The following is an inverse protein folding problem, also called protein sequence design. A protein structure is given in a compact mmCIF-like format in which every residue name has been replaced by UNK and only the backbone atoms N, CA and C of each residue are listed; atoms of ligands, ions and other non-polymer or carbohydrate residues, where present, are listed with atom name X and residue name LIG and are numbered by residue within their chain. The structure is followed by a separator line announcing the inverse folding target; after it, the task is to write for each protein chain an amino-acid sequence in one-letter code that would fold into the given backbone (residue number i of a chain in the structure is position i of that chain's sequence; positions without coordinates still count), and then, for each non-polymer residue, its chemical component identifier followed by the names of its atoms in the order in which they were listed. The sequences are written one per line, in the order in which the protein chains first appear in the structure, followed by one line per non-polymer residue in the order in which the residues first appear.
data_IF_616702252740
#
_entry.id   IF_616702252740
#
_cell.length_a   1.000
_cell.length_b   1.000
_cell.length_c   1.000
_cell.angle_alpha   90.00
_cell.angle_beta   90.00
_cell.angle_gamma   90.00
#
_symmetry.space_group_name_H-M   'P 1'
#
loop_
_entity.id
_entity.type
_entity.pdbx_description
1 polymer ?
#
# COMPACT_ATOMS: atom_id res chain seq x y z
N UNK A 1 -36.14 15.39 2.12
CA UNK A 1 -35.25 14.35 1.86
C UNK A 1 -34.15 13.73 2.49
N UNK A 2 -34.40 12.61 3.13
CA UNK A 2 -33.29 12.21 4.06
C UNK A 2 -32.10 12.29 3.03
N UNK A 3 -30.74 12.62 3.86
CA UNK A 3 -29.58 12.49 3.30
C UNK A 3 -29.04 11.06 3.49
N UNK A 4 -29.14 9.96 2.20
CA UNK A 4 -28.73 9.13 2.66
C UNK A 4 -27.31 8.88 2.71
N UNK A 5 -26.83 8.22 3.84
CA UNK A 5 -25.93 8.44 4.13
C UNK A 5 -23.89 8.54 2.54
N UNK A 6 -23.65 9.39 2.62
CA UNK A 6 -22.66 9.88 1.84
C UNK A 6 -21.33 9.79 2.44
N UNK A 7 -21.36 8.91 3.17
CA UNK A 7 -20.26 8.48 3.79
C UNK A 7 -19.54 7.38 3.52
N UNK A 8 -17.65 8.10 3.42
CA UNK A 8 -16.84 7.23 2.95
C UNK A 8 -16.46 5.77 3.77
N UNK A 9 -16.84 4.70 3.86
CA UNK A 9 -16.33 3.04 4.57
C UNK A 9 -15.20 2.86 4.21
N UNK A 10 -14.93 2.30 5.55
CA UNK A 10 -13.57 1.78 5.49
C UNK A 10 -13.83 0.46 6.40
N UNK A 11 -12.99 -0.77 5.97
CA UNK A 11 -13.12 -2.44 6.07
C UNK A 11 -11.25 -2.43 6.04
N UNK A 12 -11.06 -3.50 7.29
CA UNK A 12 -9.78 -4.27 7.41
C UNK A 12 -9.93 -5.48 7.60
N UNK A 13 -9.29 -6.13 7.03
CA UNK A 13 -9.39 -7.93 6.21
C UNK A 13 -8.06 -8.46 6.70
N UNK A 14 -8.00 -9.18 7.83
CA UNK A 14 -6.97 -9.45 8.43
C UNK A 14 -6.51 -10.95 8.25
N UNK A 15 -5.42 -11.06 7.51
CA UNK A 15 -4.93 -12.76 6.84
C UNK A 15 -3.77 -12.99 7.54
N UNK A 16 -3.33 -14.54 7.97
CA UNK A 16 -2.08 -14.97 8.25
C UNK A 16 -0.80 -13.98 7.40
N UNK A 17 0.01 -12.98 8.12
CA UNK A 17 0.65 -12.19 7.38
C UNK A 17 0.52 -11.25 6.41
N UNK A 18 -0.53 -10.80 6.35
CA UNK A 18 -0.89 -9.92 5.53
C UNK A 18 -2.16 -8.86 6.00
N UNK A 19 -2.50 -7.75 5.59
CA UNK A 19 -3.76 -6.92 5.99
C UNK A 19 -4.16 -5.96 4.81
N UNK A 20 -5.67 -6.50 4.52
CA UNK A 20 -6.07 -5.68 3.55
C UNK A 20 -7.26 -4.67 3.91
N UNK A 21 -6.99 -3.23 3.74
CA UNK A 21 -8.16 -2.48 4.01
C UNK A 21 -8.41 -2.17 2.50
N UNK A 22 -9.79 -2.31 2.59
CA UNK A 22 -11.15 -2.02 1.29
C UNK A 22 -11.86 -0.31 1.69
N UNK A 23 -12.54 0.04 1.02
CA UNK A 23 -13.38 1.18 1.03
C UNK A 23 -13.83 1.76 -0.20
N UNK A 24 -14.79 2.66 0.01
CA UNK A 24 -15.42 2.96 -1.13
C UNK A 24 -14.84 4.64 -2.03
N UNK A 25 -13.40 4.62 -2.26
CA UNK A 25 -13.10 6.02 -1.59
C UNK A 25 -13.15 6.17 -3.51
N UNK A 26 -13.68 7.61 -3.60
CA UNK A 26 -13.94 8.49 -4.74
C UNK A 26 -15.15 7.77 -5.65
N UNK A 27 -15.74 6.91 -4.72
CA UNK A 27 -17.70 6.43 -5.20
C UNK A 27 -18.18 7.63 -6.19
N UNK A 28 -18.28 8.86 -5.45
CA UNK A 28 -19.12 9.61 -5.95
C UNK A 28 -18.23 10.34 -7.24
N UNK A 29 -17.16 10.73 -7.30
CA UNK A 29 -16.00 11.06 -7.96
C UNK A 29 -16.23 10.51 -9.48
N UNK A 30 -16.37 8.62 -9.27
CA UNK A 30 -15.89 7.67 -10.35
C UNK A 30 -17.08 7.44 -10.88
N UNK A 31 -18.55 7.70 -10.00
CA UNK A 31 -19.91 7.47 -10.45
C UNK A 31 -19.97 5.99 -9.64
N UNK A 32 -19.44 5.21 -9.20
CA UNK A 32 -20.04 3.58 -8.40
C UNK A 32 -20.82 3.84 -7.75
N UNK A 33 -21.06 2.45 -7.79
CA UNK A 33 -22.55 2.48 -6.45
C UNK A 33 -21.65 2.70 -4.78
N UNK A 34 -22.53 2.85 -3.74
CA UNK A 34 -21.69 3.47 -2.93
C UNK A 34 -21.29 2.00 -2.20
N UNK A 35 -21.70 0.99 -2.58
CA UNK A 35 -21.53 -0.31 -1.60
C UNK A 35 -20.61 -0.77 -2.65
N UNK A 36 -20.07 -0.26 -3.40
CA UNK A 36 -18.72 -0.91 -4.34
C UNK A 36 -17.19 -0.42 -3.72
N UNK A 37 -16.76 -1.68 -3.10
CA UNK A 37 -15.10 -1.68 -2.04
C UNK A 37 -14.02 -1.48 -3.60
N UNK A 38 -13.11 -0.46 -3.36
CA UNK A 38 -12.09 -0.72 -3.81
C UNK A 38 -10.58 -1.26 -3.02
N UNK A 39 -9.36 -1.87 -3.24
CA UNK A 39 -8.88 -2.24 -2.50
C UNK A 39 -7.65 -0.76 -2.02
N UNK A 40 -7.77 -0.61 -1.12
CA UNK A 40 -6.68 1.17 -0.74
C UNK A 40 -5.65 0.92 -0.59
N UNK A 41 -5.29 -0.53 0.44
CA UNK A 41 -4.50 -0.61 1.07
C UNK A 41 -4.40 -2.25 1.05
N UNK A 42 -2.67 -2.69 0.75
CA UNK A 42 -2.12 -4.22 1.09
C UNK A 42 -1.00 -3.38 1.95
N UNK A 43 -0.96 -4.54 3.08
CA UNK A 43 -0.01 -4.24 4.27
C UNK A 43 1.16 -5.63 4.24
N UNK A 44 2.04 -5.91 3.56
CA UNK A 44 2.32 -7.47 4.14
C UNK A 44 3.94 -7.39 4.76
N UNK A 45 3.62 -8.36 6.24
CA UNK A 45 4.73 -8.19 7.53
C UNK A 45 5.41 -9.46 7.34
N UNK A 46 5.20 -10.40 6.47
CA UNK A 46 6.01 -11.87 6.64
C UNK A 46 6.90 -12.43 5.25
N UNK A 47 8.08 -12.74 5.46
CA UNK A 47 8.68 -13.61 4.53
C UNK A 47 8.54 -14.04 3.37
N UNK A 48 7.04 -15.08 3.23
CA UNK A 48 6.51 -16.11 2.75
C UNK A 48 5.86 -15.03 1.58
N UNK A 49 5.48 -14.06 1.56
CA UNK A 49 4.91 -13.47 1.13
C UNK A 49 5.87 -12.33 -0.22
N UNK A 50 5.50 -12.69 -1.72
CA UNK A 50 6.52 -12.07 -2.76
C UNK A 50 6.03 -10.90 -3.19
N UNK A 51 6.62 -9.68 -3.74
CA UNK A 51 5.98 -9.28 -4.60
C UNK A 51 6.12 -9.55 -5.87
N UNK A 52 5.22 -9.07 -6.87
CA UNK A 52 5.17 -9.80 -8.42
C UNK A 52 6.59 -9.88 -9.16
N UNK A 53 7.85 -8.99 -8.51
CA UNK A 53 9.08 -9.19 -9.14
C UNK A 53 9.79 -9.57 -8.06
N UNK A 54 9.66 -10.69 -7.23
CA UNK A 54 10.54 -11.59 -6.33
C UNK A 54 10.58 -11.00 -4.93
N UNK A 55 10.29 -9.71 -4.44
CA UNK A 55 11.16 -9.11 -3.22
C UNK A 55 10.07 -9.33 -2.21
N UNK A 56 10.65 -9.52 -0.60
CA UNK A 56 10.30 -10.24 -0.02
C UNK A 56 10.68 -9.49 1.31
N UNK A 57 10.27 -9.61 2.49
CA UNK A 57 10.49 -9.03 4.06
C UNK A 57 11.79 -9.92 3.96
N UNK A 58 12.66 -9.24 4.78
CA UNK A 58 14.31 -9.57 4.98
C UNK A 58 15.27 -9.56 3.62
N UNK A 59 14.71 -9.30 2.60
CA UNK A 59 15.50 -8.69 1.05
C UNK A 59 16.30 -7.29 1.54
N UNK A 60 17.70 -7.51 1.32
CA UNK A 60 18.26 -6.19 1.21
C UNK A 60 18.20 -5.29 0.41
N UNK A 61 18.40 -3.99 0.84
CA UNK A 61 18.29 -2.75 0.02
C UNK A 61 18.65 -2.68 -1.10
N UNK A 62 19.96 -3.15 -1.13
CA UNK A 62 20.10 -3.50 -2.39
C UNK A 62 19.46 -4.50 -3.50
N UNK A 63 19.34 -5.49 -3.17
CA UNK A 63 18.47 -6.24 -3.53
C UNK A 63 16.83 -5.75 -4.40
N UNK A 64 16.66 -5.00 -3.60
CA UNK A 64 15.70 -4.04 -3.78
C UNK A 64 15.64 -2.89 -4.98
N UNK A 65 16.56 -2.11 -5.04
CA UNK A 65 17.62 -1.40 -5.75
C UNK A 65 17.78 -2.12 -7.07
N UNK A 66 18.71 -3.37 -7.24
CA UNK A 66 18.57 -3.98 -8.53
C UNK A 66 17.27 -4.30 -8.68
N UNK A 67 16.06 -4.38 -8.26
CA UNK A 67 14.61 -5.12 -8.94
C UNK A 67 13.68 -3.70 -9.18
N UNK A 68 13.50 -2.66 -8.57
CA UNK A 68 12.92 -1.51 -9.05
C UNK A 68 13.40 -0.36 -9.28
N UNK A 69 14.55 -0.03 -8.99
CA UNK A 69 15.24 1.31 -9.16
C UNK A 69 15.75 1.90 -7.68
N UNK A 70 16.66 3.18 -8.00
CA UNK A 70 16.45 3.88 -7.08
C UNK A 70 15.01 4.07 -6.10
N UNK A 71 14.07 4.85 -6.94
CA UNK A 71 12.80 5.11 -6.74
C UNK A 71 13.09 6.15 -4.90
N UNK A 72 11.89 6.36 -4.49
CA UNK A 72 12.15 8.01 -3.41
C UNK A 72 12.33 7.67 -2.28
N UNK A 73 13.04 8.04 -1.65
CA UNK A 73 13.83 8.09 -0.37
C UNK A 73 12.86 9.05 0.96
N UNK A 74 12.20 8.50 1.89
CA UNK A 74 11.37 9.11 2.97
C UNK A 74 12.11 8.31 4.11
N UNK A 75 12.80 9.91 5.08
CA UNK A 75 13.37 9.38 6.50
C UNK A 75 12.72 9.95 7.51
N UNK A 76 11.58 10.58 7.24
CA UNK A 76 10.91 10.99 8.14
C UNK A 76 9.98 10.26 9.18
N UNK A 77 9.69 11.01 10.62
CA UNK A 77 9.84 10.35 11.87
C UNK A 77 10.16 9.23 12.22
N UNK A 78 11.61 8.88 12.22
CA UNK A 78 12.52 7.86 12.28
C UNK A 78 12.00 6.56 11.72
N UNK A 79 11.09 7.03 10.74
CA UNK A 79 10.79 5.59 9.56
C UNK A 79 11.66 5.85 8.41
N UNK A 80 12.49 4.51 7.67
CA UNK A 80 12.93 5.05 6.42
C UNK A 80 12.60 3.87 5.66
N UNK A 81 11.56 4.49 4.65
CA UNK A 81 10.86 4.23 3.19
C UNK A 81 11.69 4.46 2.32
N UNK A 82 11.57 3.23 1.40
CA UNK A 82 11.63 3.96 -0.35
C UNK A 82 11.02 3.26 -0.84
N UNK A 83 10.05 4.30 -1.96
CA UNK A 83 8.51 4.08 -2.57
C UNK A 83 8.90 4.36 -4.47
N UNK A 84 8.17 3.56 -4.92
CA UNK A 84 7.78 3.68 -6.22
C UNK A 84 6.53 3.90 -6.51
N UNK A 85 6.02 4.91 -7.26
CA UNK A 85 4.69 5.32 -7.76
C UNK A 85 4.43 5.16 -9.40
N UNK A 86 3.10 5.07 -9.72
CA UNK A 86 2.82 4.25 -10.89
C UNK A 86 1.49 4.67 -10.92
N UNK A 87 0.45 6.05 -11.74
CA UNK A 87 -0.27 6.72 -11.81
C UNK A 87 -1.01 7.08 -10.32
N UNK A 88 -1.62 6.01 -9.85
CA UNK A 88 -2.37 6.42 -8.41
C UNK A 88 -2.45 5.32 -7.51
N UNK A 89 -1.00 4.53 -7.58
CA UNK A 89 -0.83 3.64 -6.82
C UNK A 89 0.94 3.68 -6.35
N UNK A 90 1.12 3.54 -4.53
CA UNK A 90 2.19 3.96 -4.12
C UNK A 90 2.60 2.10 -4.09
N UNK A 91 3.83 1.80 -3.88
CA UNK A 91 4.16 0.70 -3.34
C UNK A 91 5.88 1.00 -2.45
N UNK A 92 5.59 0.80 -1.25
CA UNK A 92 6.70 1.56 -0.15
C UNK A 92 6.79 0.37 0.37
N UNK A 93 8.58 0.47 0.82
CA UNK A 93 9.90 -0.80 1.43
C UNK A 93 9.96 0.02 2.72
N UNK A 94 9.39 -0.26 3.99
CA UNK A 94 9.97 0.12 4.94
C UNK A 94 11.47 -0.57 5.30
N UNK A 95 12.68 0.35 5.67
CA UNK A 95 13.94 -0.67 5.82
C UNK A 95 14.27 -0.44 7.15
N UNK A 96 14.96 -0.99 7.93
CA UNK A 96 15.41 -1.48 8.61
C UNK A 96 16.86 -1.82 8.83
N UNK A 97 18.06 -1.39 9.36
CA UNK A 97 19.44 -2.11 9.25
C UNK A 97 19.68 -2.27 7.69
N UNK A 98 19.10 -1.68 6.91
CA UNK A 98 19.06 -1.90 5.39
C UNK A 98 18.62 -3.60 4.63
N UNK A 99 17.72 -3.65 5.59
CA UNK A 99 16.85 -5.04 5.25
C UNK A 99 15.32 -4.56 5.45
N UNK A 100 14.46 -4.75 4.73
CA UNK A 100 12.68 -4.77 3.90
C UNK A 100 12.32 -5.30 5.07
N UNK A 101 11.64 -4.82 6.18
CA UNK A 101 10.86 -5.18 7.61
C UNK A 101 9.36 -4.98 7.25
N UNK A 102 8.64 -4.09 6.15
CA UNK A 102 7.48 -3.62 5.46
C UNK A 102 6.74 -3.63 4.48
N UNK A 103 6.15 -4.25 3.69
CA UNK A 103 6.04 -3.72 2.11
C UNK A 103 4.23 -3.23 2.32
N UNK A 104 4.04 -2.27 1.57
CA UNK A 104 2.86 -1.34 1.55
C UNK A 104 2.47 -1.34 0.59
N UNK A 105 1.21 -1.16 -0.51
CA UNK A 105 0.80 -0.98 -1.48
C UNK A 105 -0.48 -0.15 -0.92
N UNK A 106 -0.68 1.36 -1.46
CA UNK A 106 -1.64 2.07 -1.47
C UNK A 106 -2.16 2.57 -2.66
N UNK A 107 -3.45 2.92 -2.44
CA UNK A 107 -4.10 3.70 -3.92
C UNK A 107 -4.20 5.13 -3.19
N UNK A 108 -3.28 5.81 -4.12
CA UNK A 108 -3.25 7.86 -3.75
C UNK A 108 -4.43 8.08 -4.73
N UNK A 109 -5.85 9.04 -3.95
CA UNK A 109 -6.75 9.25 -4.64
C UNK A 109 -6.77 10.86 -4.86
N UNK A 110 -5.78 11.37 -4.58
CA UNK A 110 -5.47 12.41 -4.95
C UNK A 110 -4.97 13.39 -6.53
N UNK A 111 -4.86 12.11 -6.90
CA UNK A 111 -4.55 12.46 -8.93
C UNK A 111 -5.92 13.15 -9.42
#
# INVERSE_FOLDING_TARGET
MPAGETSYKYYQHRYAGFDIYTANLSWQKEQRDIDSYIIAQITINVPAIRTARGIAIGDTQNVLIDTYGQGTTDDSDGQHWRSYETKNKRLSFQLEHGRIIHIMMTLDTDS
#
